data_IF_662902773651
#
_entry.id   IF_662902773651
#
_cell.length_a   1.000
_cell.length_b   1.000
_cell.length_c   1.000
_cell.angle_alpha   90.00
_cell.angle_beta   90.00
_cell.angle_gamma   90.00
#
_symmetry.space_group_name_H-M   'P 1'
#
loop_
_entity.id
_entity.type
_entity.pdbx_description
1 polymer ?
#
# COMPACT_ATOMS: atom_id res chain seq x y z
N UNK A 1 -20.76 -12.22 -18.49
CA UNK A 1 -19.38 -12.03 -18.52
C UNK A 1 -18.13 -12.93 -19.16
N UNK A 2 -17.54 -11.90 -20.16
CA UNK A 2 -16.89 -12.72 -21.49
C UNK A 2 -15.42 -13.60 -20.39
N UNK A 3 -15.16 -12.48 -20.11
CA UNK A 3 -13.56 -13.42 -18.99
C UNK A 3 -13.53 -13.96 -18.25
N UNK A 4 -15.03 -14.32 -17.33
CA UNK A 4 -15.71 -15.60 -16.46
C UNK A 4 -15.02 -16.69 -17.35
N UNK A 5 -16.21 -16.83 -18.60
CA UNK A 5 -16.39 -18.03 -19.49
C UNK A 5 -14.76 -18.72 -20.30
N UNK A 6 -13.87 -17.42 -20.78
CA UNK A 6 -12.66 -17.51 -20.65
C UNK A 6 -11.53 -18.19 -19.86
N UNK A 7 -12.09 -18.43 -19.00
CA UNK A 7 -11.26 -18.34 -17.94
C UNK A 7 -11.82 -20.20 -17.50
N UNK A 8 -12.85 -20.47 -17.82
CA UNK A 8 -13.63 -21.76 -17.44
C UNK A 8 -13.07 -22.45 -18.93
N UNK A 9 -12.54 -22.07 -19.92
CA UNK A 9 -12.07 -23.18 -20.92
C UNK A 9 -10.52 -23.08 -20.86
N UNK A 10 -9.95 -22.25 -20.24
CA UNK A 10 -8.44 -22.61 -19.99
C UNK A 10 -7.72 -21.73 -20.82
N UNK A 11 -8.34 -20.63 -21.26
CA UNK A 11 -7.60 -20.39 -22.34
C UNK A 11 -6.47 -19.06 -21.48
N UNK A 12 -4.99 -18.79 -22.70
CA UNK A 12 -4.33 -18.20 -21.98
C UNK A 12 -4.84 -16.45 -22.67
N UNK A 13 -4.77 -15.92 -22.27
CA UNK A 13 -5.64 -14.44 -23.05
C UNK A 13 -4.42 -13.16 -22.42
N UNK A 14 -3.93 -12.30 -23.24
CA UNK A 14 -2.51 -11.45 -23.53
C UNK A 14 -3.42 -10.28 -23.53
N UNK A 15 -3.51 -9.21 -22.56
CA UNK A 15 -4.48 -7.85 -23.16
C UNK A 15 -2.62 -6.53 -22.52
N UNK A 16 -2.85 -5.48 -23.57
CA UNK A 16 -2.60 -4.62 -23.35
C UNK A 16 -3.11 -3.15 -22.89
N UNK A 17 -3.14 -2.79 -22.22
CA UNK A 17 -3.94 -1.81 -21.29
C UNK A 17 -3.02 -1.20 -20.33
N UNK A 18 -3.75 0.54 -20.34
CA UNK A 18 -2.95 1.30 -19.23
C UNK A 18 -4.27 1.66 -18.28
N UNK A 19 -5.53 1.05 -18.27
CA UNK A 19 -6.59 0.68 -17.63
C UNK A 19 -6.27 -0.33 -16.20
N UNK A 20 -5.70 0.49 -15.33
CA UNK A 20 -5.11 -0.39 -13.94
C UNK A 20 -6.48 -0.73 -13.12
N UNK A 21 -7.56 -0.34 -13.19
CA UNK A 21 -9.00 -0.95 -12.70
C UNK A 21 -9.29 -2.26 -13.24
N UNK A 22 -8.82 -2.75 -14.76
CA UNK A 22 -9.33 -3.91 -15.73
C UNK A 22 -7.92 -4.08 -15.07
N UNK A 23 -7.04 -4.16 -14.72
CA UNK A 23 -5.61 -4.93 -14.65
C UNK A 23 -6.25 -5.82 -13.25
N UNK A 24 -6.56 -4.95 -12.44
CA UNK A 24 -6.80 -5.92 -10.81
C UNK A 24 -7.67 -6.24 -10.82
N UNK A 25 -9.16 -6.17 -11.90
CA UNK A 25 -10.26 -6.83 -11.64
C UNK A 25 -9.87 -8.68 -12.60
N UNK A 26 -8.91 -8.58 -13.73
CA UNK A 26 -9.55 -9.44 -14.15
C UNK A 26 -8.26 -10.27 -14.60
N UNK A 27 -6.66 -9.91 -14.64
CA UNK A 27 -5.41 -10.57 -14.96
C UNK A 27 -5.18 -10.97 -13.86
N UNK A 28 -4.32 -12.30 -13.69
CA UNK A 28 -3.73 -13.00 -13.11
C UNK A 28 -2.63 -12.75 -12.68
N UNK A 29 -1.42 -12.22 -13.84
CA UNK A 29 -0.11 -11.31 -13.80
C UNK A 29 -0.21 -9.99 -14.73
N UNK A 30 0.81 -9.27 -14.40
CA UNK A 30 1.24 -8.29 -14.86
C UNK A 30 2.25 -8.10 -15.32
N UNK A 31 2.82 -7.59 -16.41
CA UNK A 31 4.18 -6.88 -16.94
C UNK A 31 4.27 -5.14 -16.85
N UNK A 32 4.65 -4.84 -16.70
CA UNK A 32 4.88 -2.68 -16.94
C UNK A 32 6.09 -2.98 -17.90
N UNK A 33 5.47 -2.00 -18.65
CA UNK A 33 6.43 -1.75 -19.98
C UNK A 33 6.43 -0.40 -19.49
N UNK A 34 8.24 0.00 -20.02
CA UNK A 34 8.28 1.29 -20.12
C UNK A 34 9.58 1.20 -21.52
N UNK A 35 9.05 2.28 -22.48
CA UNK A 35 9.92 2.87 -23.80
C UNK A 35 10.36 1.35 -24.05
N UNK A 36 9.59 -0.38 -24.00
CA UNK A 36 9.84 -1.11 -25.22
C UNK A 36 10.24 -1.71 -24.24
N UNK A 37 10.55 -2.02 -23.02
CA UNK A 37 11.12 -2.91 -22.10
C UNK A 37 10.43 -3.33 -21.14
N UNK A 38 9.80 -4.42 -20.27
CA UNK A 38 9.69 -4.67 -19.33
C UNK A 38 10.37 -4.48 -18.16
N UNK A 39 9.97 -3.46 -17.34
CA UNK A 39 10.43 -3.05 -16.29
C UNK A 39 9.86 -3.76 -14.90
N UNK A 40 8.85 -4.33 -14.58
CA UNK A 40 8.59 -4.77 -13.28
C UNK A 40 7.80 -6.08 -14.42
N UNK A 41 7.49 -7.15 -13.51
CA UNK A 41 6.44 -8.15 -13.86
C UNK A 41 6.18 -9.12 -12.19
N UNK A 42 5.10 -9.76 -12.18
CA UNK A 42 4.28 -10.34 -11.00
C UNK A 42 3.03 -10.86 -11.25
N UNK A 43 2.48 -11.54 -10.05
CA UNK A 43 0.81 -11.33 -9.70
C UNK A 43 0.68 -9.65 -9.57
N UNK A 44 -0.98 -9.77 -9.93
CA UNK A 44 -0.89 -8.45 -9.76
C UNK A 44 -1.39 -8.06 -8.61
N UNK A 45 -1.17 -9.09 -7.73
CA UNK A 45 -1.92 -8.50 -5.83
C UNK A 45 -0.18 -8.27 -5.61
N UNK A 46 1.06 -9.06 -5.97
CA UNK A 46 1.93 -8.59 -5.29
C UNK A 46 2.64 -7.07 -5.97
N UNK A 47 2.64 -6.88 -7.51
CA UNK A 47 3.03 -5.79 -8.44
C UNK A 47 2.58 -4.15 -7.51
N UNK A 48 0.70 -4.70 -7.16
CA UNK A 48 0.01 -3.61 -6.50
C UNK A 48 0.46 -3.71 -4.94
N UNK A 49 0.70 -4.41 -4.40
CA UNK A 49 0.90 -4.25 -2.60
C UNK A 49 2.69 -3.94 -2.84
N UNK A 50 3.73 -3.94 -3.79
CA UNK A 50 4.99 -3.68 -3.56
C UNK A 50 5.70 -3.52 -4.74
N UNK A 51 4.90 -2.14 -5.42
CA UNK A 51 5.23 -2.03 -6.79
C UNK A 51 6.80 -1.69 -6.31
N UNK A 52 7.84 -1.94 -7.30
CA UNK A 52 9.49 -1.65 -7.03
C UNK A 52 9.80 -0.54 -7.90
N UNK A 53 9.11 -0.48 -9.26
CA UNK A 53 9.83 0.77 -10.07
C UNK A 53 8.92 2.29 -9.78
N UNK A 54 9.60 2.97 -10.16
CA UNK A 54 8.74 4.46 -10.62
C UNK A 54 7.23 4.47 -11.34
N UNK A 55 7.68 3.57 -12.62
CA UNK A 55 6.23 3.47 -13.75
C UNK A 55 5.95 2.77 -13.18
N UNK A 56 5.74 1.73 -12.16
CA UNK A 56 4.88 0.84 -11.74
C UNK A 56 4.23 1.90 -10.72
N UNK A 57 4.66 2.02 -9.74
CA UNK A 57 4.06 2.98 -9.09
C UNK A 57 3.10 4.50 -9.77
N UNK A 58 3.90 5.38 -10.42
CA UNK A 58 3.26 6.25 -11.16
C UNK A 58 1.66 5.91 -11.67
N UNK A 59 1.78 4.74 -12.27
CA UNK A 59 0.72 3.44 -12.84
C UNK A 59 -0.59 3.64 -12.20
N UNK A 60 -0.25 3.20 -11.14
CA UNK A 60 -0.84 1.99 -9.66
C UNK A 60 -1.19 3.50 -8.81
N UNK A 61 -0.35 5.19 -8.54
CA UNK A 61 -0.84 5.52 -7.53
C UNK A 61 -1.71 6.41 -8.13
N UNK A 62 -2.10 6.66 -8.93
CA UNK A 62 -3.49 7.23 -9.82
C UNK A 62 -5.09 6.16 -9.20
N UNK A 63 -4.71 5.32 -8.62
CA UNK A 63 -5.84 4.03 -8.50
C UNK A 63 -5.71 3.66 -6.70
N UNK A 64 -4.65 3.86 -6.39
CA UNK A 64 -4.50 3.67 -4.58
C UNK A 64 -3.35 5.35 -4.63
N UNK A 65 -4.28 6.07 -4.10
CA UNK A 65 -3.42 6.99 -3.09
C UNK A 65 -2.74 6.53 -2.71
N UNK A 66 -1.17 6.66 -3.24
CA UNK A 66 -0.13 6.79 -2.29
C UNK A 66 0.34 7.77 -2.10
N UNK A 67 -0.14 8.80 -2.55
CA UNK A 67 0.74 10.02 -1.79
C UNK A 67 -0.42 11.20 -0.95
N UNK A 68 -0.03 12.05 -0.12
CA UNK A 68 -0.59 13.06 0.79
C UNK A 68 -0.68 14.27 -0.13
N UNK A 69 -2.28 14.57 0.25
CA UNK A 69 -1.77 15.81 -1.06
C UNK A 69 -0.97 16.93 -0.66
N UNK A 70 -0.41 18.03 -1.06
CA UNK A 70 0.59 18.87 -0.69
C UNK A 70 0.11 19.78 0.76
N UNK A 71 -1.44 19.98 1.05
CA UNK A 71 -1.84 20.84 2.03
C UNK A 71 -1.88 19.81 3.25
N UNK A 72 -1.90 18.57 3.10
CA UNK A 72 -1.97 18.05 4.11
C UNK A 72 -0.79 17.67 4.44
N UNK A 73 0.41 17.65 3.58
CA UNK A 73 2.00 17.40 3.64
C UNK A 73 2.27 18.63 4.98
N UNK A 74 1.68 20.17 4.28
CA UNK A 74 2.42 21.27 5.18
C UNK A 74 1.44 20.93 6.35
N UNK A 75 0.53 20.55 6.61
CA UNK A 75 -0.17 20.25 8.11
C UNK A 75 0.86 19.44 9.16
N UNK A 76 0.87 18.06 8.25
CA UNK A 76 1.77 16.98 8.94
C UNK A 76 3.32 17.92 9.38
N UNK A 77 3.58 18.49 8.47
CA UNK A 77 5.37 19.25 9.17
C UNK A 77 4.96 20.08 10.43
N UNK A 78 3.77 21.06 10.36
CA UNK A 78 3.30 21.97 11.33
C UNK A 78 3.22 21.24 12.54
N UNK A 79 1.94 20.36 12.46
CA UNK A 79 2.22 19.38 13.65
C UNK A 79 3.30 18.62 14.45
N UNK A 80 4.31 17.96 13.44
CA UNK A 80 5.42 17.23 14.30
C UNK A 80 6.53 18.35 14.41
N UNK A 81 6.82 20.18 14.07
CA UNK A 81 7.41 20.38 14.17
C UNK A 81 8.60 20.65 15.12
N UNK A 82 7.40 20.67 16.45
CA UNK A 82 8.10 20.66 18.22
C UNK A 82 8.15 19.17 18.50
N UNK A 83 8.02 18.09 17.74
CA UNK A 83 8.36 16.75 18.48
C UNK A 83 9.99 16.17 17.95
N UNK A 84 10.42 15.45 18.43
CA UNK A 84 11.76 14.56 18.31
C UNK A 84 11.59 13.81 17.18
N UNK A 85 12.16 14.37 15.53
CA UNK A 85 11.96 14.19 14.65
C UNK A 85 12.52 12.51 15.21
N UNK A 86 13.51 11.93 15.54
CA UNK A 86 13.98 10.60 15.56
C UNK A 86 12.57 9.72 16.21
N UNK A 87 11.74 10.67 16.74
CA UNK A 87 10.83 9.57 17.36
C UNK A 87 9.32 9.61 16.58
N UNK A 88 9.06 10.59 15.51
CA UNK A 88 8.17 10.63 14.72
C UNK A 88 8.61 9.35 13.07
N UNK A 89 7.40 8.76 13.05
CA UNK A 89 7.61 8.16 11.60
C UNK A 89 6.20 7.66 11.45
N UNK A 90 6.14 8.06 9.66
CA UNK A 90 5.17 8.27 8.90
C UNK A 90 5.17 6.46 8.14
N UNK A 91 4.37 5.68 7.93
CA UNK A 91 4.29 4.70 7.72
C UNK A 91 3.05 4.76 6.57
N UNK A 92 3.51 3.95 5.42
CA UNK A 92 2.46 3.31 4.33
C UNK A 92 2.11 1.75 4.28
N UNK A 93 1.15 1.31 5.04
CA UNK A 93 0.91 0.14 5.41
C UNK A 93 -0.13 -0.49 4.00
N UNK A 94 0.09 -1.57 3.88
CA UNK A 94 -0.92 -2.57 3.04
C UNK A 94 -1.39 -3.55 3.44
N UNK A 95 -2.80 -4.17 3.19
CA UNK A 95 -3.39 -4.80 3.47
C UNK A 95 -4.16 -5.51 2.68
N UNK A 96 -4.09 -6.93 2.68
CA UNK A 96 -4.48 -7.94 1.65
C UNK A 96 -5.04 -9.23 2.19
N UNK A 97 -6.54 -9.68 1.49
CA UNK A 97 -7.49 -10.25 2.02
C UNK A 97 -7.48 -10.44 3.57
N UNK A 98 -7.99 -11.33 4.03
CA UNK A 98 -8.56 -11.14 5.28
C UNK A 98 -8.25 -9.88 6.50
N UNK A 99 -6.21 -9.43 6.52
CA UNK A 99 -6.02 -8.55 6.83
C UNK A 99 -6.78 -7.80 6.82
N UNK A 100 -7.33 -6.93 5.69
CA UNK A 100 -8.30 -5.98 5.77
C UNK A 100 -9.66 -5.58 6.46
N UNK A 101 -9.70 -6.66 6.91
CA UNK A 101 -11.01 -6.52 8.02
C UNK A 101 -10.79 -6.77 9.50
N UNK A 102 -8.92 -7.12 10.12
CA UNK A 102 -8.88 -7.28 11.01
C UNK A 102 -8.80 -5.98 11.58
N UNK A 103 -8.66 -5.71 13.08
CA UNK A 103 -7.90 -4.60 13.83
C UNK A 103 -7.08 -4.15 14.32
N UNK A 104 -5.82 -4.66 13.33
CA UNK A 104 -4.54 -4.48 13.59
C UNK A 104 -4.17 -3.11 13.88
N UNK A 105 -4.47 -2.40 13.44
CA UNK A 105 -4.01 -0.50 13.74
C UNK A 105 -4.48 -0.46 15.38
N UNK A 106 -5.69 -0.99 15.52
CA UNK A 106 -6.22 -0.22 16.66
C UNK A 106 -5.38 -1.91 17.93
N UNK A 107 -5.38 -2.83 17.69
CA UNK A 107 -4.62 -3.47 18.71
C UNK A 107 -3.10 -2.83 18.57
N UNK A 108 -2.17 -2.72 18.08
CA UNK A 108 -0.99 -2.48 17.47
C UNK A 108 -0.86 -0.85 18.37
N UNK A 109 -2.02 -0.45 18.55
CA UNK A 109 -2.29 1.20 19.29
C UNK A 109 -2.14 0.83 21.29
N UNK A 110 -2.98 -0.18 21.21
CA UNK A 110 -3.30 -0.64 22.68
C UNK A 110 -2.15 -1.30 23.24
N UNK A 111 -1.66 -2.63 22.14
CA UNK A 111 -0.21 -3.27 22.87
C UNK A 111 0.91 -2.08 23.14
N UNK A 112 1.62 -1.55 22.24
CA UNK A 112 2.60 -0.57 22.36
C UNK A 112 2.36 0.65 23.47
N UNK A 113 0.87 0.89 23.51
CA UNK A 113 0.52 2.20 23.83
C UNK A 113 1.10 3.38 23.43
N UNK A 114 0.51 3.43 21.99
CA UNK A 114 1.25 4.15 20.93
C UNK A 114 -0.11 5.26 20.52
N UNK A 115 -0.33 6.87 20.35
CA UNK A 115 -0.83 7.20 19.29
C UNK A 115 -0.59 7.01 17.82
N UNK A 116 -2.06 6.66 17.00
CA UNK A 116 -1.83 6.52 15.72
C UNK A 116 -2.89 7.51 14.55
N UNK A 117 -2.48 8.66 14.14
CA UNK A 117 -2.97 9.16 13.49
C UNK A 117 -3.19 8.54 11.86
N UNK A 118 -4.44 8.45 11.04
CA UNK A 118 -4.88 8.38 9.97
C UNK A 118 -4.64 9.24 9.26
N UNK A 119 -3.48 9.59 8.06
CA UNK A 119 -3.51 10.51 7.01
C UNK A 119 -4.06 10.61 6.06
N UNK A 120 -3.85 9.08 5.59
CA UNK A 120 -4.60 9.04 4.39
C UNK A 120 -5.17 7.11 4.37
N UNK A 121 -6.65 6.77 3.83
CA UNK A 121 -6.87 5.47 3.48
C UNK A 121 -7.56 5.01 2.79
N UNK A 122 -7.62 3.89 1.90
CA UNK A 122 -8.41 3.58 0.71
C UNK A 122 -8.53 1.90 0.98
N UNK A 123 -10.01 1.77 0.69
CA UNK A 123 -9.65 0.09 0.62
C UNK A 123 -10.69 -0.11 -0.84
N UNK A 124 -10.32 -1.15 -1.11
CA UNK A 124 -10.48 -1.47 -2.38
C UNK A 124 -10.22 -2.91 -2.85
N UNK A 125 -10.08 -3.75 -4.01
CA UNK A 125 -10.47 -4.85 -4.43
C UNK A 125 -9.68 -5.73 -5.20
N UNK A 126 -8.91 -6.16 -5.21
CA UNK A 126 -7.90 -6.78 -6.46
C UNK A 126 -8.22 -8.63 -6.73
N UNK A 127 -8.61 -8.89 -7.18
CA UNK A 127 -8.59 -9.99 -7.90
C UNK A 127 -9.91 -10.76 -6.95
N UNK A 128 -10.97 -10.04 -6.58
CA UNK A 128 -11.86 -10.73 -5.48
C UNK A 128 -11.42 -10.56 -3.94
N UNK A 129 -10.08 -10.34 -3.73
CA UNK A 129 -9.79 -10.29 -2.35
C UNK A 129 -9.89 -8.34 -2.16
N UNK A 130 -9.88 -8.37 -0.66
CA UNK A 130 -10.35 -6.82 -0.46
C UNK A 130 -8.68 -6.44 -0.04
N UNK A 131 -8.09 -5.46 -0.40
CA UNK A 131 -6.87 -4.82 -1.00
C UNK A 131 -6.93 -3.02 0.09
N UNK A 132 -5.79 -3.00 1.05
CA UNK A 132 -6.44 -1.73 1.70
C UNK A 132 -4.79 -0.74 2.06
N UNK A 133 -5.06 0.20 2.18
CA UNK A 133 -3.92 1.18 2.28
C UNK A 133 -4.01 2.05 3.53
N UNK A 134 -3.01 2.16 4.18
CA UNK A 134 -3.32 3.14 5.26
C UNK A 134 -1.81 3.49 5.19
N UNK A 135 -1.72 5.24 5.27
CA UNK A 135 -0.68 5.96 5.50
C UNK A 135 -1.15 6.53 7.31
N UNK A 136 0.14 6.22 7.83
CA UNK A 136 -0.51 6.78 9.26
C UNK A 136 0.86 7.12 9.68
N UNK A 137 0.54 8.24 10.88
CA UNK A 137 1.60 9.13 11.63
C UNK A 137 1.86 8.59 12.94
N UNK A 138 2.92 8.28 13.48
CA UNK A 138 2.69 7.81 15.30
C UNK A 138 3.70 8.33 15.47
N UNK A 139 4.31 8.34 16.94
CA UNK A 139 5.38 9.09 17.54
C UNK A 139 5.54 8.02 18.87
N UNK A 140 6.67 7.71 18.57
CA UNK A 140 7.13 6.59 19.60
C UNK A 140 8.78 6.20 19.76
N UNK A 141 9.56 5.69 20.55
CA UNK A 141 10.90 5.72 20.44
C UNK A 141 11.94 4.73 19.70
N UNK A 142 12.25 3.97 19.34
CA UNK A 142 13.33 3.21 18.37
C UNK A 142 12.83 2.31 19.16
N UNK A 143 12.69 1.92 20.08
CA UNK A 143 12.41 -0.23 20.96
C UNK A 143 11.43 -0.28 20.29
N UNK A 144 9.86 0.66 20.80
CA UNK A 144 8.90 0.50 20.64
C UNK A 144 8.57 0.54 18.81
N UNK A 145 8.97 1.56 18.59
CA UNK A 145 9.14 1.67 16.82
C UNK A 145 9.71 0.16 16.61
N UNK A 146 10.57 -0.50 16.83
CA UNK A 146 10.95 -1.91 15.92
C UNK A 146 9.84 -3.38 16.11
N UNK A 147 9.52 -3.25 17.40
CA UNK A 147 8.26 -3.88 17.98
C UNK A 147 6.93 -4.05 16.82
N UNK A 148 6.94 -2.91 17.14
CA UNK A 148 5.74 -2.31 15.56
C UNK A 148 5.87 -3.07 14.75
N UNK A 149 7.01 -2.65 14.08
CA UNK A 149 7.36 -3.28 12.88
C UNK A 149 7.44 -4.74 12.64
N UNK A 150 7.86 -5.29 13.28
CA UNK A 150 8.00 -6.89 13.82
C UNK A 150 6.19 -7.14 13.94
N UNK A 151 5.42 -6.70 14.57
CA UNK A 151 3.93 -6.96 14.47
C UNK A 151 3.56 -6.47 13.53
N UNK A 152 3.52 -5.87 12.66
CA UNK A 152 2.89 -5.74 11.61
C UNK A 152 3.46 -6.74 10.60
N UNK A 153 4.47 -6.57 10.84
CA UNK A 153 5.07 -8.17 9.71
C UNK A 153 4.62 -9.71 10.18
N UNK A 154 4.57 -9.38 11.33
CA UNK A 154 3.79 -10.82 11.35
C UNK A 154 2.94 -11.16 11.21
N UNK A 155 1.31 -10.21 11.09
CA UNK A 155 -0.15 -9.94 10.91
C UNK A 155 0.08 -10.18 9.13
N UNK A 156 1.33 -10.41 8.38
CA UNK A 156 1.16 -10.18 7.46
C UNK A 156 0.74 -8.59 6.40
N UNK A 157 0.99 -7.05 7.05
CA UNK A 157 1.19 -6.03 6.88
C UNK A 157 2.65 -5.72 6.04
N UNK A 158 2.10 -4.90 4.90
CA UNK A 158 3.43 -4.75 4.27
C UNK A 158 3.55 -3.42 4.67
N UNK A 159 4.53 -2.96 5.29
CA UNK A 159 5.32 -1.75 5.62
C UNK A 159 6.16 -0.82 4.94
N UNK A 160 5.83 0.31 4.62
CA UNK A 160 7.12 1.51 3.95
C UNK A 160 6.75 2.38 4.96
N UNK A 161 8.55 2.72 5.15
CA UNK A 161 8.76 4.04 6.04
C UNK A 161 8.97 5.52 5.36
N UNK A 162 7.89 5.97 5.40
CA UNK A 162 7.68 7.45 4.13
C UNK A 162 8.32 8.78 4.64
N UNK A 163 8.61 8.32 6.36
CA UNK A 163 9.09 9.72 7.04
C UNK A 163 9.94 10.79 5.91
N UNK A 164 11.20 9.82 5.38
CA UNK A 164 12.03 11.28 4.76
C UNK A 164 11.44 11.63 3.47
N UNK A 165 10.48 11.56 2.93
CA UNK A 165 9.79 11.77 1.83
C UNK A 165 9.37 12.95 2.10
N UNK A 166 8.32 12.69 3.62
CA UNK A 166 7.10 13.74 3.96
C UNK A 166 7.84 14.79 4.76
N UNK A 167 8.66 14.93 5.45
CA UNK A 167 9.34 15.80 6.49
C UNK A 167 10.57 16.30 6.00
#
# INVERSE_FOLDING_TARGET
DVYKRQKELGLTIVMITHQMDVVKQICDRVAVMNKGIVVEEGSVIDVFRRPQTETTKALIGNIMAQELPGSMLERVREQVADLDKGSVHILRLSFVGSEVTRPVISEASRMFNIDVNILLGQVDEVQGKGFGTLTILTSCNTDTFSQLLEYLRKHNVTVEEVTSHVL
#
